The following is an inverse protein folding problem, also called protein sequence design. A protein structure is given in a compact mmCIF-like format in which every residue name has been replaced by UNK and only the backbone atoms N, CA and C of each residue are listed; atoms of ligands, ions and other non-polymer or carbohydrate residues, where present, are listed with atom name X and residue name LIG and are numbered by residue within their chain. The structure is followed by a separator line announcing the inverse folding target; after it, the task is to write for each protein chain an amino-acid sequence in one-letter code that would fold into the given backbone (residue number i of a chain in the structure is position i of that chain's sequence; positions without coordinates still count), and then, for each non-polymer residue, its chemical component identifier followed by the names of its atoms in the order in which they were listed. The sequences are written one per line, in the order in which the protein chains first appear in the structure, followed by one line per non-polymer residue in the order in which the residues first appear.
data_IF_371560257312
#
_entry.id   IF_371560257312
#
_cell.length_a   1.000
_cell.length_b   1.000
_cell.length_c   1.000
_cell.angle_alpha   90.00
_cell.angle_beta   90.00
_cell.angle_gamma   90.00
#
_symmetry.space_group_name_H-M   'P 1'
#
loop_
_entity.id
_entity.type
_entity.pdbx_description
1 polymer ?
#
# COMPACT_ATOMS: atom_id res chain seq x y z
N UNK A 1 22.48 7.14 -4.98
CA UNK A 1 22.25 8.41 -3.98
C UNK A 1 22.88 8.63 -2.41
N UNK A 2 24.17 9.51 -2.39
CA UNK A 2 24.68 10.07 -1.26
C UNK A 2 24.05 10.73 -0.40
N UNK A 3 23.07 9.51 0.47
CA UNK A 3 22.47 10.19 1.43
C UNK A 3 23.02 11.56 2.57
N UNK A 4 24.26 11.58 3.27
CA UNK A 4 25.46 12.41 3.77
C UNK A 4 25.06 13.68 2.99
N UNK A 5 25.76 13.40 1.71
CA UNK A 5 25.91 14.35 0.73
C UNK A 5 24.68 15.43 0.87
N UNK A 6 23.59 14.76 0.23
CA UNK A 6 22.26 15.17 -0.43
C UNK A 6 21.37 15.79 1.57
N UNK A 7 21.69 15.23 2.32
CA UNK A 7 21.22 15.82 3.52
C UNK A 7 22.12 17.01 3.68
N UNK A 8 23.72 16.87 3.60
CA UNK A 8 24.04 18.34 4.29
C UNK A 8 24.04 19.69 3.51
N UNK A 9 23.67 19.30 1.73
CA UNK A 9 23.23 20.21 1.11
C UNK A 9 22.25 20.77 1.16
N UNK A 10 20.80 19.92 1.32
CA UNK A 10 19.79 20.50 2.08
C UNK A 10 20.11 21.22 3.24
N UNK A 11 20.36 20.69 3.80
CA UNK A 11 20.96 21.51 5.61
C UNK A 11 21.30 23.09 5.26
N UNK A 12 22.65 22.84 4.35
CA UNK A 12 23.30 24.28 4.21
C UNK A 12 22.50 25.41 3.13
N UNK A 13 21.07 24.67 2.53
CA UNK A 13 20.43 24.99 1.47
C UNK A 13 19.09 26.24 2.61
N UNK A 14 18.72 25.42 3.06
CA UNK A 14 17.68 26.19 4.06
C UNK A 14 18.69 27.27 5.52
N UNK A 15 19.80 26.74 5.73
CA UNK A 15 20.36 27.79 6.74
C UNK A 15 20.83 28.78 5.95
N UNK A 16 21.28 29.04 4.50
CA UNK A 16 21.25 30.11 3.70
C UNK A 16 20.22 31.08 3.40
N UNK A 17 18.76 30.19 3.14
CA UNK A 17 17.65 30.55 3.13
C UNK A 17 17.34 31.62 4.77
N UNK A 18 17.55 31.29 5.69
CA UNK A 18 17.41 31.64 7.05
C UNK A 18 18.04 32.54 7.44
N UNK A 19 19.10 32.59 6.91
CA UNK A 19 20.04 34.12 7.06
C UNK A 19 19.64 35.35 6.29
N UNK A 20 18.67 35.00 5.27
CA UNK A 20 18.44 36.43 4.74
C UNK A 20 17.47 36.78 5.40
N UNK A 21 16.81 36.32 6.39
CA UNK A 21 16.05 36.78 7.32
C UNK A 21 16.72 38.05 8.85
N UNK A 22 18.14 37.67 8.52
CA UNK A 22 19.20 38.16 9.64
C UNK A 22 19.23 37.33 11.36
N UNK A 23 20.20 37.56 11.67
CA UNK A 23 20.51 36.81 12.57
C UNK A 23 19.62 36.69 13.91
N UNK A 24 19.38 35.32 14.26
CA UNK A 24 18.56 35.28 15.86
C UNK A 24 19.24 33.99 16.13
N UNK A 25 19.47 34.09 17.56
CA UNK A 25 20.01 33.26 18.55
C UNK A 25 18.63 31.87 18.87
N UNK A 26 19.07 31.13 19.33
CA UNK A 26 18.18 29.87 19.98
C UNK A 26 17.94 30.09 21.42
N UNK A 27 16.49 30.21 21.40
CA UNK A 27 16.26 30.46 22.67
C UNK A 27 17.06 29.74 24.16
N UNK A 28 17.80 30.32 24.95
CA UNK A 28 18.04 29.18 25.78
C UNK A 28 17.08 27.90 26.24
N UNK A 29 15.64 27.83 26.28
CA UNK A 29 15.09 27.00 27.13
C UNK A 29 14.83 25.60 26.14
N UNK A 30 15.83 25.73 24.99
CA UNK A 30 15.78 24.87 23.90
C UNK A 30 16.84 24.38 23.67
N UNK A 31 17.82 24.67 24.51
CA UNK A 31 19.87 24.24 24.68
C UNK A 31 19.54 23.24 25.23
N UNK A 32 19.81 22.00 24.77
CA UNK A 32 20.21 20.35 25.42
C UNK A 32 21.53 20.68 25.86
N UNK A 33 22.70 20.02 26.61
CA UNK A 33 23.55 19.20 26.91
C UNK A 33 24.12 18.05 26.24
N UNK A 34 25.13 18.38 25.07
CA UNK A 34 25.55 17.70 24.18
C UNK A 34 26.23 16.16 24.92
N UNK A 35 26.28 16.23 26.00
CA UNK A 35 26.55 14.57 26.69
C UNK A 35 25.47 13.96 26.64
N UNK A 36 24.02 14.93 26.98
CA UNK A 36 22.96 14.04 27.18
C UNK A 36 22.32 13.18 25.94
N UNK A 37 22.58 14.27 25.10
CA UNK A 37 22.21 14.46 23.68
C UNK A 37 22.67 12.90 23.28
N UNK A 38 23.60 12.74 23.23
CA UNK A 38 24.74 11.89 22.70
C UNK A 38 23.97 10.62 23.77
N UNK A 39 23.90 10.68 24.48
CA UNK A 39 23.83 9.60 25.75
C UNK A 39 22.16 8.67 24.92
N UNK A 40 21.30 10.10 25.02
CA UNK A 40 19.89 9.45 24.37
C UNK A 40 19.61 8.92 22.90
N UNK A 41 20.94 9.65 22.07
CA UNK A 41 20.83 9.22 20.36
C UNK A 41 21.36 7.80 20.52
N UNK A 42 22.39 7.60 21.00
CA UNK A 42 22.84 6.19 21.43
C UNK A 42 21.77 5.06 21.83
N UNK A 43 20.82 5.52 23.08
CA UNK A 43 19.48 4.43 23.38
C UNK A 43 18.48 4.63 22.15
N UNK A 44 18.35 5.54 21.52
CA UNK A 44 17.60 5.51 20.19
C UNK A 44 18.26 4.56 19.04
N UNK A 45 19.33 4.67 18.87
CA UNK A 45 20.12 3.28 17.75
C UNK A 45 20.30 2.42 18.42
N UNK A 46 20.68 1.89 19.63
CA UNK A 46 20.41 0.76 20.35
C UNK A 46 19.04 -0.12 20.04
N UNK A 47 18.01 0.60 20.50
CA UNK A 47 16.38 0.43 20.26
C UNK A 47 15.85 -0.08 19.14
N UNK A 48 16.48 1.03 18.03
CA UNK A 48 16.14 0.29 16.67
C UNK A 48 16.86 -0.89 15.89
N UNK A 49 17.88 -1.35 16.81
CA UNK A 49 18.50 -2.62 16.44
C UNK A 49 17.23 -3.62 16.39
N UNK A 50 16.20 -3.66 17.75
CA UNK A 50 15.73 -4.53 17.79
C UNK A 50 14.67 -4.61 16.81
N UNK A 51 14.45 -3.69 15.95
CA UNK A 51 13.57 -3.89 14.49
C UNK A 51 13.86 -5.64 13.77
N UNK A 52 12.83 -6.06 12.62
CA UNK A 52 13.83 -6.97 11.73
C UNK A 52 14.47 -6.00 10.65
N UNK A 53 15.54 -6.49 9.81
CA UNK A 53 16.42 -5.93 9.07
C UNK A 53 15.30 -5.53 7.76
N UNK A 54 14.30 -5.26 8.11
CA UNK A 54 13.58 -4.25 6.99
C UNK A 54 14.33 -3.94 5.48
N UNK A 55 14.98 -3.33 5.52
CA UNK A 55 16.33 -3.02 4.35
C UNK A 55 16.69 -3.83 3.42
N UNK A 56 16.72 -5.17 4.14
CA UNK A 56 17.72 -6.49 3.67
C UNK A 56 16.37 -7.45 2.57
N UNK A 57 17.29 -8.22 1.83
CA UNK A 57 16.37 -9.00 0.98
C UNK A 57 15.65 -10.48 1.87
N UNK A 58 16.56 -10.64 2.79
CA UNK A 58 16.17 -12.05 3.50
C UNK A 58 14.74 -11.49 4.75
N UNK A 59 14.62 -10.30 4.49
CA UNK A 59 13.32 -10.02 4.94
C UNK A 59 12.75 -9.59 3.69
N UNK A 60 10.97 -10.77 3.74
CA UNK A 60 10.39 -10.92 2.45
C UNK A 60 9.30 -11.29 3.52
N UNK A 61 8.67 -10.65 4.57
CA UNK A 61 7.37 -10.40 5.64
C UNK A 61 6.33 -9.60 5.39
N UNK A 62 6.28 -9.12 6.18
CA UNK A 62 5.24 -8.25 5.77
C UNK A 62 5.43 -6.94 4.56
N UNK A 63 5.00 -6.14 4.28
CA UNK A 63 4.78 -4.87 2.88
C UNK A 63 5.30 -3.66 3.79
N UNK A 64 6.85 -4.47 4.14
CA UNK A 64 7.83 -3.32 4.74
C UNK A 64 8.89 -3.44 3.56
N UNK A 65 9.88 -2.16 3.40
CA UNK A 65 10.80 -2.31 2.50
C UNK A 65 11.51 -0.18 3.06
N UNK A 66 12.71 0.18 3.04
CA UNK A 66 13.20 1.28 2.78
C UNK A 66 12.49 2.08 2.14
N UNK A 67 12.10 3.46 2.50
CA UNK A 67 12.03 4.25 1.49
C UNK A 67 12.74 4.66 0.51
N UNK A 68 13.00 5.14 -0.81
CA UNK A 68 13.81 5.58 -1.81
C UNK A 68 14.75 6.52 -1.31
N UNK A 69 16.00 6.80 -1.24
CA UNK A 69 16.63 7.82 -1.22
C UNK A 69 16.68 9.35 -1.58
N UNK A 70 16.05 9.49 -2.38
CA UNK A 70 15.28 10.63 -2.55
C UNK A 70 14.25 11.09 -2.08
N UNK A 71 13.23 10.08 -1.49
CA UNK A 71 12.21 10.23 -0.81
C UNK A 71 12.65 10.53 0.60
N UNK A 72 13.62 10.11 1.27
CA UNK A 72 14.44 10.16 2.48
C UNK A 72 14.97 11.89 2.47
N UNK A 73 15.29 12.05 1.58
CA UNK A 73 16.14 13.49 1.60
C UNK A 73 14.85 14.60 1.39
N UNK A 74 13.82 13.93 0.25
CA UNK A 74 12.87 15.37 0.42
C UNK A 74 12.39 15.59 1.67
N UNK A 75 11.94 14.47 2.02
CA UNK A 75 11.21 14.49 3.59
C UNK A 75 11.98 15.04 5.04
N UNK A 76 13.46 15.05 4.97
CA UNK A 76 14.20 15.61 5.96
C UNK A 76 14.81 17.04 5.91
N UNK A 77 14.60 17.30 4.40
CA UNK A 77 14.93 19.01 3.97
C UNK A 77 13.35 19.56 3.94
N UNK A 78 12.69 18.92 3.72
CA UNK A 78 10.95 19.70 4.36
C UNK A 78 10.79 19.43 5.95
N UNK A 79 11.08 19.05 6.72
CA UNK A 79 10.86 18.83 8.21
C UNK A 79 11.44 19.73 8.80
N UNK A 80 12.42 20.63 8.51
CA UNK A 80 13.67 21.37 9.10
C UNK A 80 12.65 22.72 8.69
N UNK A 81 11.80 22.63 8.05
CA UNK A 81 11.14 24.02 8.18
C UNK A 81 9.67 23.35 8.49
N UNK A 82 9.11 22.85 8.27
CA UNK A 82 8.34 21.62 8.92
C UNK A 82 6.70 22.45 8.69
N UNK A 83 6.42 22.56 7.10
CA UNK A 83 5.12 23.06 6.64
C UNK A 83 4.09 22.08 6.88
N UNK A 84 2.79 22.82 6.98
CA UNK A 84 1.22 22.28 7.46
C UNK A 84 0.98 22.45 6.00
N UNK A 85 0.53 21.20 4.55
CA UNK A 85 -0.41 21.44 3.82
C UNK A 85 -2.07 21.42 3.91
N UNK A 86 -2.97 21.64 5.63
CA UNK A 86 -4.12 21.92 5.96
C UNK A 86 -4.05 23.29 4.82
N UNK A 87 -3.82 24.57 4.39
CA UNK A 87 -4.38 25.35 3.51
C UNK A 87 -2.57 25.75 3.08
N UNK A 88 -2.90 26.63 1.86
CA UNK A 88 -1.67 27.43 1.59
C UNK A 88 -0.78 27.97 2.28
N UNK A 89 -1.55 29.00 3.32
CA UNK A 89 -0.26 29.80 4.17
C UNK A 89 0.24 28.85 5.30
N UNK A 90 -0.08 27.82 5.62
CA UNK A 90 0.61 26.64 5.88
C UNK A 90 1.72 26.06 5.53
N UNK A 91 1.29 26.03 4.11
CA UNK A 91 2.77 25.55 3.21
C UNK A 91 2.64 25.71 1.75
N UNK A 92 3.12 27.04 0.95
CA UNK A 92 2.37 27.21 0.03
C UNK A 92 2.92 26.68 -1.19
N UNK A 93 4.39 26.44 -0.46
CA UNK A 93 5.75 25.41 -2.28
C UNK A 93 4.96 23.61 -2.13
N UNK A 94 4.70 23.39 -0.75
CA UNK A 94 4.47 22.03 -0.28
C UNK A 94 2.61 21.57 -0.68
N UNK A 95 1.89 22.54 -0.39
CA UNK A 95 0.73 21.92 -1.13
C UNK A 95 0.45 22.18 -2.61
N UNK A 96 1.49 22.98 -3.33
CA UNK A 96 1.44 22.83 -4.67
C UNK A 96 2.08 21.81 -5.51
N UNK A 97 3.20 21.18 -4.51
CA UNK A 97 4.51 19.89 -5.01
C UNK A 97 3.29 18.79 -4.90
N UNK A 98 2.16 18.61 -3.73
CA UNK A 98 1.05 17.82 -3.26
C UNK A 98 0.40 18.02 -4.49
N UNK A 99 -0.15 19.14 -5.07
CA UNK A 99 -1.13 19.01 -6.08
C UNK A 99 -0.35 18.48 -7.72
N UNK A 100 0.74 18.55 -8.01
CA UNK A 100 1.48 18.06 -8.91
C UNK A 100 2.16 16.46 -8.46
N UNK A 101 2.15 16.05 -7.68
CA UNK A 101 2.38 14.76 -6.87
C UNK A 101 0.98 13.83 -7.34
N UNK A 102 0.08 14.42 -6.91
CA UNK A 102 -1.50 13.70 -7.02
C UNK A 102 -2.08 13.50 -8.58
N UNK A 103 -1.90 14.98 -9.29
CA UNK A 103 -1.72 15.17 -10.58
C UNK A 103 -1.28 13.97 -11.53
N UNK A 104 0.01 13.63 -11.11
CA UNK A 104 0.60 12.04 -11.62
C UNK A 104 0.44 11.16 -11.53
N UNK A 105 -0.32 11.08 -10.01
CA UNK A 105 -1.14 9.80 -9.87
C UNK A 105 -2.25 9.72 -10.47
N UNK A 106 -3.29 10.85 -11.00
CA UNK A 106 -4.33 10.78 -11.51
C UNK A 106 -3.76 9.96 -13.02
N UNK A 107 -2.60 11.10 -13.80
CA UNK A 107 -2.65 10.71 -14.86
C UNK A 107 -2.41 8.86 -15.10
N UNK A 108 -1.58 8.84 -14.11
CA UNK A 108 -0.79 6.86 -13.91
C UNK A 108 -2.67 6.42 -13.81
N UNK A 109 -3.68 6.59 -13.21
CA UNK A 109 -4.61 6.16 -13.37
C UNK A 109 -5.51 6.47 -14.59
N UNK A 110 -5.19 6.82 -15.17
CA UNK A 110 -5.82 7.16 -16.44
C UNK A 110 -7.12 8.48 -15.85
N UNK A 111 -7.08 8.99 -15.03
CA UNK A 111 -8.20 10.39 -14.78
C UNK A 111 -7.54 11.57 -15.52
N UNK A 112 -8.55 12.01 -16.68
CA UNK A 112 -8.59 13.36 -17.03
C UNK A 112 -8.96 14.61 -16.22
N UNK A 113 -9.78 14.12 -15.30
CA UNK A 113 -10.10 14.89 -14.16
C UNK A 113 -10.29 14.67 -13.00
N UNK A 114 -10.01 15.19 -11.61
CA UNK A 114 -10.00 14.85 -10.49
C UNK A 114 -9.60 15.80 -9.43
N UNK A 115 -10.48 15.06 -8.02
CA UNK A 115 -9.89 15.73 -7.06
C UNK A 115 -9.10 15.19 -6.27
N UNK A 116 -8.11 15.26 -5.40
CA UNK A 116 -7.82 14.34 -4.87
C UNK A 116 -6.65 14.78 -4.07
N UNK A 117 -5.91 14.56 -2.74
CA UNK A 117 -4.89 14.18 -1.95
C UNK A 117 -3.96 13.75 -1.05
N UNK A 118 -2.86 13.71 -0.53
CA UNK A 118 -2.46 12.47 -0.21
C UNK A 118 -3.15 12.83 1.50
N UNK A 119 -3.18 11.58 1.85
CA UNK A 119 -3.61 11.38 3.35
C UNK A 119 -2.54 10.46 4.76
N UNK A 120 -2.57 10.12 5.17
CA UNK A 120 -1.93 9.91 6.15
C UNK A 120 -1.83 8.30 5.98
N UNK A 121 -2.82 7.72 5.48
CA UNK A 121 -2.44 6.35 5.32
C UNK A 121 -3.85 5.47 4.16
N UNK A 122 -3.69 4.70 3.71
CA UNK A 122 -4.86 4.04 2.91
C UNK A 122 -6.36 3.90 3.63
N UNK A 123 -5.72 3.30 5.36
CA UNK A 123 -7.13 3.28 5.95
C UNK A 123 -7.87 4.82 5.69
N UNK A 124 -7.38 5.98 6.10
CA UNK A 124 -7.58 7.45 5.86
C UNK A 124 -8.37 7.66 4.64
N UNK A 125 -7.30 7.23 3.84
CA UNK A 125 -7.87 7.26 2.47
C UNK A 125 -9.58 6.89 1.73
N UNK A 126 -9.49 5.30 2.21
CA UNK A 126 -10.52 4.39 2.30
C UNK A 126 -11.70 5.27 2.65
N UNK A 127 -11.85 5.38 4.55
CA UNK A 127 -12.59 6.50 5.25
C UNK A 127 -13.12 7.44 4.24
N UNK A 128 -12.24 8.26 3.68
CA UNK A 128 -12.78 9.47 2.61
C UNK A 128 -13.59 8.96 1.45
N UNK A 129 -12.95 8.37 0.46
CA UNK A 129 -13.89 7.49 -0.62
C UNK A 129 -15.33 7.19 0.36
N UNK A 130 -14.98 6.21 1.04
CA UNK A 130 -16.71 6.08 2.03
C UNK A 130 -17.44 6.76 2.54
N UNK A 131 -16.85 7.93 3.01
CA UNK A 131 -17.44 9.07 3.44
C UNK A 131 -18.20 9.73 2.12
N UNK A 132 -17.30 9.71 1.47
CA UNK A 132 -18.24 10.38 -0.26
C UNK A 132 -19.40 9.72 -0.84
N UNK A 133 -18.97 8.04 -0.68
CA UNK A 133 -20.00 7.30 -0.56
C UNK A 133 -20.99 7.23 -0.32
N UNK A 134 -21.28 7.46 0.87
CA UNK A 134 -21.96 7.42 2.20
C UNK A 134 -23.25 8.95 1.92
N UNK A 135 -22.54 9.78 1.35
CA UNK A 135 -23.04 11.40 1.24
C UNK A 135 -23.57 11.50 -0.30
N UNK A 136 -23.50 10.69 -1.16
CA UNK A 136 -23.68 10.13 -2.49
C UNK A 136 -25.06 9.24 -2.73
N UNK A 137 -25.00 8.60 -1.35
CA UNK A 137 -26.25 7.50 -2.01
C UNK A 137 -26.58 6.60 -0.16
N UNK A 138 -27.46 8.23 0.72
CA UNK A 138 -27.45 8.04 2.00
C UNK A 138 -28.55 6.81 2.35
N UNK A 139 -28.09 5.31 3.20
CA UNK A 139 -28.95 4.80 3.35
C UNK A 139 -28.94 3.72 2.67
N UNK A 140 -27.67 3.82 1.38
CA UNK A 140 -27.65 2.30 0.62
C UNK A 140 -25.62 1.88 1.43
N UNK A 141 -25.70 0.63 1.41
CA UNK A 141 -24.39 0.19 2.33
C UNK A 141 -23.65 -0.21 1.15
N UNK A 142 -22.13 -0.10 1.76
CA UNK A 142 -20.65 -0.99 0.89
C UNK A 142 -20.55 -2.25 0.72
N UNK A 143 -20.41 -3.04 -0.54
CA UNK A 143 -20.23 -4.48 -0.79
C UNK A 143 -18.35 -4.29 -0.91
N UNK A 144 -18.27 -5.48 -0.58
CA UNK A 144 -16.26 -5.46 -0.66
C UNK A 144 -16.05 -7.32 -0.57
N UNK A 145 -15.25 -7.20 -1.31
CA UNK A 145 -14.25 -8.92 -0.84
C UNK A 145 -14.23 -9.41 0.30
N UNK A 146 -14.79 -10.23 0.57
CA UNK A 146 -14.49 -10.82 1.80
C UNK A 146 -12.74 -10.78 2.39
N UNK A 147 -12.13 -11.19 1.25
CA UNK A 147 -10.72 -11.01 1.63
C UNK A 147 -9.98 -9.28 1.49
N UNK A 148 -11.05 -8.60 1.15
CA UNK A 148 -10.95 -7.19 0.81
C UNK A 148 -9.76 -6.86 2.61
N UNK A 149 -8.69 -5.86 2.51
CA UNK A 149 -8.86 -5.47 4.00
C UNK A 149 -9.53 -5.11 4.73
N UNK A 150 -9.59 -5.70 6.40
CA UNK A 150 -10.24 -4.99 7.52
C UNK A 150 -10.63 -3.63 7.60
N UNK A 151 -10.25 -2.62 6.61
CA UNK A 151 -10.26 -1.76 6.77
C UNK A 151 -11.59 -1.30 6.72
N UNK A 152 -12.57 -1.81 5.29
CA UNK A 152 -13.17 -1.27 4.50
C UNK A 152 -14.81 -2.05 5.71
N UNK A 153 -14.48 -2.96 6.08
CA UNK A 153 -15.72 -3.40 7.45
C UNK A 153 -15.74 -2.33 8.61
N UNK A 154 -14.41 -2.11 8.83
CA UNK A 154 -14.03 -1.14 10.28
C UNK A 154 -14.57 0.29 9.62
N UNK A 155 -14.26 0.84 8.79
CA UNK A 155 -14.59 2.22 8.27
C UNK A 155 -16.42 2.12 8.32
N UNK A 156 -16.94 1.24 7.21
CA UNK A 156 -18.57 1.07 7.40
C UNK A 156 -18.61 1.48 8.59
N UNK A 157 -18.43 0.42 9.92
CA UNK A 157 -19.18 1.04 11.32
C UNK A 157 -18.87 2.09 11.88
N UNK A 158 -17.36 2.89 12.30
CA UNK A 158 -17.31 4.09 11.58
C UNK A 158 -18.10 5.44 11.23
N UNK A 159 -18.34 4.92 9.92
CA UNK A 159 -19.53 5.84 9.31
C UNK A 159 -20.82 5.49 9.29
N UNK A 160 -21.26 4.89 10.17
CA UNK A 160 -22.87 3.67 10.27
C UNK A 160 -23.28 3.45 9.28
N UNK A 161 -22.36 3.12 8.28
CA UNK A 161 -23.17 2.13 7.32
C UNK A 161 -22.93 0.60 7.19
N UNK A 162 -23.73 0.22 6.12
CA UNK A 162 -24.02 -1.22 6.52
C UNK A 162 -23.14 -1.38 5.39
N UNK A 163 -22.48 -2.84 5.91
CA UNK A 163 -21.13 -3.52 5.05
C UNK A 163 -21.41 -4.50 4.57
N UNK A 164 -20.84 -5.38 3.40
CA UNK A 164 -21.46 -6.83 2.83
C UNK A 164 -20.57 -7.38 2.40
N UNK A 165 -19.93 -8.09 3.11
CA UNK A 165 -18.79 -9.09 2.76
C UNK A 165 -19.59 -9.74 1.68
N UNK A 166 -18.62 -9.77 0.40
CA UNK A 166 -18.94 -10.53 -0.69
C UNK A 166 -18.00 -12.35 -0.78
N UNK A 167 -18.66 -13.21 -0.89
CA UNK A 167 -17.42 -14.30 -1.03
C UNK A 167 -16.27 -14.29 -2.17
N UNK A 168 -15.36 -14.86 -1.88
CA UNK A 168 -14.60 -14.72 -3.45
C UNK A 168 -14.53 -15.99 -4.17
N UNK A 169 -13.66 -15.91 -5.47
CA UNK A 169 -13.52 -17.24 -6.08
C UNK A 169 -12.55 -18.24 -5.57
N UNK A 170 -12.16 -19.14 -6.54
CA UNK A 170 -10.74 -20.11 -5.94
C UNK A 170 -9.51 -19.35 -6.14
N UNK A 171 -9.71 -17.91 -6.47
CA UNK A 171 -8.09 -16.95 -6.80
C UNK A 171 -8.27 -16.15 -5.72
N UNK A 172 -9.11 -15.95 -5.15
CA UNK A 172 -9.52 -15.00 -3.63
C UNK A 172 -9.87 -13.51 -4.39
N UNK A 173 -10.55 -13.23 -5.21
CA UNK A 173 -11.16 -12.14 -5.84
C UNK A 173 -12.64 -11.99 -5.80
N UNK A 174 -13.06 -11.31 -5.61
CA UNK A 174 -14.43 -10.99 -5.33
C UNK A 174 -15.19 -11.84 -6.64
N UNK A 175 -16.28 -12.60 -5.65
CA UNK A 175 -17.36 -13.49 -6.69
C UNK A 175 -18.37 -12.09 -7.41
N UNK A 176 -18.20 -12.45 -8.82
CA UNK A 176 -19.20 -11.61 -9.60
C UNK A 176 -20.78 -12.04 -9.47
N UNK A 177 -21.24 -12.98 -9.35
CA UNK A 177 -22.40 -13.96 -9.07
C UNK A 177 -23.00 -13.45 -7.69
N UNK A 178 -22.32 -13.64 -7.14
CA UNK A 178 -22.86 -13.31 -5.44
C UNK A 178 -22.73 -11.59 -5.05
N UNK A 179 -21.78 -11.09 -5.60
CA UNK A 179 -21.92 -9.38 -6.13
C UNK A 179 -23.38 -9.20 -6.52
N UNK A 180 -23.75 -9.45 -7.82
CA UNK A 180 -24.64 -9.31 -8.63
C UNK A 180 -25.78 -9.67 -7.44
N UNK A 181 -26.07 -10.84 -6.79
CA UNK A 181 -27.05 -11.22 -6.03
C UNK A 181 -27.36 -10.01 -4.99
N UNK A 182 -26.21 -9.89 -4.51
CA UNK A 182 -26.98 -8.81 -3.02
C UNK A 182 -27.03 -7.16 -4.14
N UNK A 183 -26.34 -7.03 -5.23
CA UNK A 183 -26.89 -5.40 -5.72
C UNK A 183 -28.39 -5.53 -6.32
N UNK A 184 -28.62 -6.56 -6.75
CA UNK A 184 -30.77 -6.91 -7.24
C UNK A 184 -31.45 -6.63 -5.81
N UNK A 185 -31.08 -6.51 -4.59
CA UNK A 185 -31.91 -6.36 -3.35
C UNK A 185 -31.75 -4.34 -3.34
N UNK A 186 -31.00 -3.72 -3.97
CA UNK A 186 -31.16 -2.79 -4.29
C UNK A 186 -30.33 -1.90 -2.69
N UNK A 187 -30.01 -2.86 -1.62
CA UNK A 187 -29.08 -2.00 -0.61
C UNK A 187 -28.01 -1.59 -0.79
N UNK A 188 -27.07 -1.91 -1.51
CA UNK A 188 -25.97 -1.65 -1.53
C UNK A 188 -25.94 0.13 -2.89
N UNK A 189 -24.95 1.00 -2.04
CA UNK A 189 -24.56 2.06 -3.08
C UNK A 189 -23.36 2.19 -3.93
N UNK A 190 -22.53 1.18 -2.76
CA UNK A 190 -20.85 1.55 -3.79
C UNK A 190 -20.38 -0.05 -3.47
N UNK A 191 -19.55 -0.27 -4.50
CA UNK A 191 -18.69 -1.81 -4.52
C UNK A 191 -17.01 -1.19 -4.34
N UNK A 192 -16.58 -1.84 -3.72
CA UNK A 192 -14.95 -1.22 -3.10
C UNK A 192 -14.65 -2.99 -4.14
N UNK A 193 -13.34 -2.54 -5.07
CA UNK A 193 -13.18 -3.78 -6.00
C UNK A 193 -11.60 -3.42 -5.28
N UNK A 194 -11.00 -4.78 -5.06
CA UNK A 194 -9.43 -4.52 -4.84
C UNK A 194 -8.17 -5.00 -6.01
N UNK A 195 -7.62 -4.30 -5.96
CA UNK A 195 -6.60 -4.35 -7.14
C UNK A 195 -5.46 -4.61 -5.93
N UNK A 196 -4.97 -5.75 -5.94
CA UNK A 196 -4.33 -6.76 -5.03
C UNK A 196 -4.45 -6.64 -3.58
N UNK A 197 -5.11 -7.43 -3.35
CA UNK A 197 -5.26 -8.01 -1.87
C UNK A 197 -4.03 -8.32 -0.56
N UNK A 198 -4.56 -7.83 0.29
CA UNK A 198 -3.35 -8.05 1.61
C UNK A 198 -2.85 -9.34 1.87
N UNK A 199 -3.30 -10.25 1.61
CA UNK A 199 -3.31 -11.94 1.74
C UNK A 199 -2.68 -12.18 0.68
N UNK A 200 -3.09 -12.45 -0.66
CA UNK A 200 -2.52 -13.22 -1.69
C UNK A 200 -2.25 -12.36 -2.74
N UNK A 201 -2.61 -10.53 -2.34
CA UNK A 201 -2.17 -10.02 -4.04
C UNK A 201 -3.35 -9.93 -5.39
N UNK A 202 -3.95 -10.87 -5.02
CA UNK A 202 -5.47 -11.27 -6.24
C UNK A 202 -5.84 -9.62 -6.67
N UNK A 203 -6.59 -9.73 -8.02
CA UNK A 203 -6.53 -8.34 -8.12
C UNK A 203 -8.51 -8.61 -8.56
N UNK A 204 -9.41 -8.14 -8.15
CA UNK A 204 -10.95 -8.25 -8.35
C UNK A 204 -10.95 -7.81 -10.10
N UNK A 205 -12.09 -8.78 -10.64
CA UNK A 205 -12.19 -8.27 -12.02
C UNK A 205 -13.04 -7.02 -12.46
N UNK A 206 -12.03 -5.70 -11.96
CA UNK A 206 -12.53 -4.69 -12.71
C UNK A 206 -13.05 -3.99 -13.46
N UNK A 207 -13.13 -5.00 -14.45
CA UNK A 207 -13.31 -4.60 -15.88
C UNK A 207 -14.63 -5.01 -15.91
N UNK A 208 -15.06 -6.01 -15.10
CA UNK A 208 -16.16 -7.10 -15.79
C UNK A 208 -17.32 -6.22 -14.51
N UNK A 209 -16.94 -5.84 -13.39
CA UNK A 209 -17.72 -5.36 -12.44
C UNK A 209 -18.79 -3.63 -13.27
N UNK A 210 -17.99 -3.21 -14.09
CA UNK A 210 -18.36 -2.22 -15.17
C UNK A 210 -19.83 -2.20 -15.38
N UNK A 211 -20.02 -3.34 -15.58
CA UNK A 211 -20.97 -3.77 -16.71
C UNK A 211 -22.10 -4.20 -15.18
N UNK A 212 -21.64 -4.66 -14.40
CA UNK A 212 -23.07 -4.28 -12.87
C UNK A 212 -22.89 -3.25 -12.40
N UNK A 213 -21.90 -2.25 -12.58
CA UNK A 213 -22.41 -0.39 -12.36
C UNK A 213 -23.74 -0.29 -13.04
N UNK A 214 -23.33 -0.32 -14.34
CA UNK A 214 -24.53 0.14 -15.48
C UNK A 214 -25.74 -0.25 -14.91
N UNK A 215 -26.08 -1.74 -15.12
CA UNK A 215 -27.15 -2.51 -14.30
C UNK A 215 -27.61 -1.90 -13.14
N UNK A 216 -26.97 -1.63 -12.19
CA UNK A 216 -27.45 -1.35 -10.69
C UNK A 216 -27.43 0.13 -10.19
N UNK A 217 -26.29 0.80 -11.08
CA UNK A 217 -26.44 2.72 -10.54
C UNK A 217 -25.45 2.41 -9.68
N UNK A 218 -24.60 1.56 -9.21
CA UNK A 218 -23.97 1.72 -8.29
C UNK A 218 -22.55 2.26 -8.65
N UNK A 219 -21.45 2.53 -7.39
CA UNK A 219 -20.21 3.44 -7.92
C UNK A 219 -19.36 2.23 -7.28
N UNK A 220 -18.46 2.93 -8.03
CA UNK A 220 -17.30 1.62 -8.11
C UNK A 220 -16.22 2.38 -6.92
N UNK A 221 -15.71 1.96 -6.43
CA UNK A 221 -14.51 2.07 -5.33
C UNK A 221 -13.16 1.13 -5.72
N UNK A 222 -11.56 1.73 -6.47
CA UNK A 222 -10.50 0.84 -6.33
C UNK A 222 -9.98 1.03 -4.78
N UNK A 223 -9.88 0.23 -3.83
CA UNK A 223 -8.62 0.12 -3.03
C UNK A 223 -7.66 -0.51 -4.02
N UNK A 224 -6.50 0.21 -3.87
CA UNK A 224 -5.22 -0.03 -4.82
C UNK A 224 -4.17 0.24 -3.95
N UNK A 225 -4.64 0.24 -2.49
CA UNK A 225 -3.47 0.85 -1.88
C UNK A 225 -1.90 0.05 -2.07
N UNK A 226 -2.02 -1.06 -2.06
CA UNK A 226 -0.87 -1.97 -2.42
C UNK A 226 -0.53 -2.49 -4.03
N UNK A 227 -1.47 -2.69 -4.73
CA UNK A 227 -0.86 -3.18 -6.28
C UNK A 227 -1.53 -1.80 -7.12
N UNK A 228 -1.97 -0.29 -6.66
CA UNK A 228 -2.29 0.68 -7.50
C UNK A 228 -0.93 1.09 -8.25
N UNK A 229 -0.02 0.94 -8.02
CA UNK A 229 1.31 1.28 -9.16
C UNK A 229 1.55 -0.31 -9.46
N UNK A 230 1.24 -0.97 -9.51
CA UNK A 230 1.44 -2.31 -11.14
C UNK A 230 0.41 -1.82 -12.11
N UNK A 231 -0.37 -0.97 -11.82
CA UNK A 231 -0.74 -0.35 -13.27
C UNK A 231 0.42 -0.03 -14.62
N UNK A 232 1.33 0.49 -13.98
CA UNK A 232 2.58 0.52 -14.95
C UNK A 232 3.11 -0.62 -15.67
N UNK A 233 2.58 -2.16 -15.15
CA UNK A 233 3.24 -2.89 -15.78
C UNK A 233 2.16 -3.45 -16.87
N UNK A 234 0.36 -2.92 -16.69
CA UNK A 234 -0.34 -3.30 -17.58
C UNK A 234 -0.01 -3.32 -19.31
N UNK A 235 -0.43 -4.55 -19.48
CA UNK A 235 0.08 -4.62 -20.82
C UNK A 235 1.68 -4.23 -21.33
N UNK A 236 2.69 -4.59 -20.58
CA UNK A 236 4.19 -4.07 -20.65
C UNK A 236 4.20 -5.95 -21.66
N UNK A 237 5.21 -5.57 -22.02
CA UNK A 237 5.94 -6.96 -22.38
C UNK A 237 6.79 -8.00 -21.31
N UNK A 238 7.24 -9.08 -21.89
CA UNK A 238 7.73 -9.86 -20.66
C UNK A 238 7.06 -10.21 -19.55
N UNK A 239 7.64 -11.42 -18.51
CA UNK A 239 7.21 -12.53 -17.90
C UNK A 239 6.50 -11.59 -16.42
N UNK A 240 6.96 -10.33 -16.36
CA UNK A 240 6.26 -8.97 -15.06
C UNK A 240 5.25 -8.42 -15.65
N UNK A 241 4.83 -8.33 -17.32
CA UNK A 241 3.50 -8.13 -17.54
C UNK A 241 2.32 -8.28 -17.33
N UNK A 242 1.54 -7.43 -16.94
CA UNK A 242 0.17 -7.86 -16.26
C UNK A 242 -1.14 -7.14 -17.58
N UNK A 243 -2.22 -8.78 -17.90
CA UNK A 243 -3.19 -8.52 -18.58
C UNK A 243 -3.89 -7.01 -18.08
N UNK A 244 -3.96 -5.91 -19.32
CA UNK A 244 -4.01 -4.46 -19.44
C UNK A 244 -5.54 -4.25 -18.75
N UNK A 245 -6.62 -5.29 -18.78
CA UNK A 245 -8.05 -5.17 -18.75
C UNK A 245 -8.67 -4.26 -17.05
N UNK A 246 -8.26 -4.99 -15.94
CA UNK A 246 -8.48 -4.82 -14.97
C UNK A 246 -7.81 -3.08 -14.72
N UNK A 247 -6.64 -3.00 -15.06
CA UNK A 247 -6.00 -1.61 -14.37
C UNK A 247 -6.62 -0.60 -15.80
N UNK A 248 -6.51 -0.79 -16.59
CA UNK A 248 -7.41 -0.14 -18.21
C UNK A 248 -8.85 0.80 -17.38
N UNK A 249 -9.55 -0.30 -16.68
CA UNK A 249 -11.19 -0.36 -16.08
C UNK A 249 -11.38 0.95 -15.06
N UNK A 250 -9.69 1.06 -13.96
CA UNK A 250 -9.93 2.07 -13.34
C UNK A 250 -9.91 3.77 -13.81
N UNK A 251 -9.73 4.19 -14.93
CA UNK A 251 -9.70 5.04 -15.29
C UNK A 251 -11.83 5.20 -15.27
N UNK A 252 -12.28 4.47 -15.37
CA UNK A 252 -14.21 4.61 -15.13
C UNK A 252 -13.95 4.23 -14.11
N UNK A 253 -13.35 3.92 -12.89
CA UNK A 253 -14.32 3.94 -11.84
C UNK A 253 -14.29 5.32 -11.31
N UNK A 254 -15.11 5.63 -9.84
CA UNK A 254 -15.49 6.78 -9.48
C UNK A 254 -13.97 7.29 -8.19
N UNK A 255 -13.68 6.39 -7.55
CA UNK A 255 -12.88 7.17 -6.81
C UNK A 255 -11.43 5.89 -6.85
N UNK A 256 -10.16 5.69 -6.36
CA UNK A 256 -9.38 5.08 -5.87
C UNK A 256 -8.09 5.81 -4.76
N UNK A 257 -7.49 4.55 -4.29
CA UNK A 257 -6.95 4.65 -3.42
C UNK A 257 -5.50 3.74 -3.31
N UNK A 258 -4.50 4.79 -3.07
CA UNK A 258 -3.46 3.65 -3.61
C UNK A 258 -2.24 4.40 -2.12
N UNK A 259 -1.31 3.60 -2.08
CA UNK A 259 -0.29 3.98 -0.70
C UNK A 259 1.25 4.31 -1.14
N UNK A 260 1.46 5.70 -1.72
CA UNK A 260 2.78 5.33 -1.98
C UNK A 260 3.77 5.40 -1.17
N UNK A 261 3.66 5.32 -0.03
CA UNK A 261 4.44 4.27 0.93
C UNK A 261 4.80 2.78 1.11
N UNK A 262 3.82 2.22 0.09
CA UNK A 262 4.39 0.89 -0.42
C UNK A 262 5.28 0.74 -1.55
N UNK A 263 4.63 0.74 -2.73
CA UNK A 263 5.15 0.66 -4.26
C UNK A 263 5.49 1.91 -4.68
N UNK A 264 4.94 3.02 -4.02
CA UNK A 264 5.80 4.66 -4.38
C UNK A 264 6.85 4.61 -3.53
N UNK A 265 7.61 3.79 -2.85
CA UNK A 265 8.15 4.13 -2.12
C UNK A 265 9.27 4.84 -1.33
N UNK A 266 7.70 5.90 -0.39
CA UNK A 266 7.79 6.83 0.53
C UNK A 266 7.92 6.20 1.92
N UNK A 267 8.75 7.32 2.96
CA UNK A 267 8.52 7.18 4.15
C UNK A 267 6.91 6.88 4.38
N UNK A 268 6.53 6.03 5.44
CA UNK A 268 5.01 6.13 6.11
C UNK A 268 4.58 7.00 6.58
N UNK A 269 3.01 7.34 6.10
CA UNK A 269 2.00 8.31 6.36
C UNK A 269 2.00 8.97 4.93
N UNK A 270 2.38 8.53 3.84
CA UNK A 270 2.24 8.82 2.46
C UNK A 270 1.22 7.65 2.07
N UNK A 271 -0.34 7.76 2.08
CA UNK A 271 -1.50 7.21 1.19
C UNK A 271 -1.84 8.44 0.45
N UNK A 272 -3.02 7.82 -0.64
CA UNK A 272 -3.67 8.94 -1.46
C UNK A 272 -4.68 8.75 -1.76
N UNK A 273 -5.93 9.49 -1.84
CA UNK A 273 -7.38 9.03 -2.62
C UNK A 273 -7.65 9.93 -3.49
N UNK A 274 -8.28 9.56 -4.27
CA UNK A 274 -8.17 10.14 -5.99
C UNK A 274 -9.92 10.17 -6.21
N UNK A 275 -10.48 11.27 -6.47
CA UNK A 275 -12.25 11.17 -6.64
C UNK A 275 -12.02 11.43 -8.61
N UNK A 276 -12.54 10.98 -9.67
CA UNK A 276 -12.82 11.05 -11.20
C UNK A 276 -13.48 12.21 -11.00
N UNK A 277 -14.58 12.48 -10.66
CA UNK A 277 -15.51 13.58 -10.53
C UNK A 277 -15.15 14.68 -9.13
N UNK A 278 -14.82 16.06 -9.52
CA UNK A 278 -13.91 16.77 -8.75
C UNK A 278 -15.12 17.57 -7.79
N UNK A 279 -16.36 17.30 -8.03
CA UNK A 279 -17.45 17.82 -7.27
C UNK A 279 -18.09 17.36 -6.02
N UNK A 280 -17.40 15.98 -5.74
CA UNK A 280 -17.75 15.26 -4.68
C UNK A 280 -16.83 16.13 -3.50
N UNK A 281 -16.34 17.29 -4.05
CA UNK A 281 -15.54 17.85 -2.93
C UNK A 281 -16.43 18.99 -2.39
N UNK A 282 -17.78 19.59 -2.81
CA UNK A 282 -18.44 19.76 -1.93
C UNK A 282 -19.33 19.33 -0.87
N UNK A 283 -18.86 18.15 -0.71
CA UNK A 283 -18.82 17.21 0.56
C UNK A 283 -18.18 17.19 1.91
N UNK A 284 -16.78 18.28 1.73
CA UNK A 284 -15.80 18.19 2.57
C UNK A 284 -16.13 19.68 3.03
N UNK A 285 -16.75 20.92 2.47
CA UNK A 285 -16.92 22.04 2.72
C UNK A 285 -17.48 22.44 4.06
N UNK A 286 -16.67 22.84 4.49
CA UNK A 286 -17.26 23.23 6.35
C UNK A 286 -16.74 25.29 6.45
N UNK A 287 -17.65 25.80 7.38
CA UNK A 287 -17.73 27.35 7.26
C UNK A 287 -16.60 26.97 8.87
N UNK A 288 -15.37 27.58 8.42
CA UNK A 288 -14.74 27.50 10.25
C UNK A 288 -13.69 28.88 9.97
N UNK A 289 -14.10 29.69 11.20
CA UNK A 289 -13.61 30.93 11.34
C UNK A 289 -12.32 31.31 11.50
N UNK A 290 -11.46 29.80 11.49
CA UNK A 290 -10.07 29.39 12.03
C UNK A 290 -9.72 29.16 10.74
N UNK A 291 -10.13 29.11 9.68
CA UNK A 291 -9.02 28.79 8.31
C UNK A 291 -9.13 29.56 7.20
N UNK A 292 -7.77 29.88 6.99
CA UNK A 292 -6.91 30.64 6.60
C UNK A 292 -7.09 30.85 4.99
N UNK A 293 -8.69 30.30 4.57
CA UNK A 293 -8.63 30.70 3.10
C UNK A 293 -9.32 31.68 2.33
N UNK A 294 -8.12 32.27 2.32
CA UNK A 294 -7.49 33.74 1.64
C UNK A 294 -8.02 34.04 0.45
N UNK A 295 -7.87 32.33 -0.63
CA UNK A 295 -7.67 32.79 -1.91
C UNK A 295 -8.60 31.77 -2.84
N UNK A 296 -9.19 32.09 -3.66
CA UNK A 296 -9.76 31.43 -4.43
C UNK A 296 -9.29 30.15 -4.92
N UNK A 297 -7.81 30.10 -5.00
CA UNK A 297 -6.95 28.59 -5.14
C UNK A 297 -7.84 27.50 -4.02
N UNK A 298 -7.97 26.48 -4.30
CA UNK A 298 -7.88 24.99 -3.89
C UNK A 298 -7.03 25.12 -2.68
N UNK A 299 -7.81 25.11 -1.48
CA UNK A 299 -6.98 24.68 -0.08
C UNK A 299 -6.82 23.08 0.23
N UNK A 300 -6.27 22.27 0.27
CA UNK A 300 -6.12 21.07 0.26
C UNK A 300 -6.89 20.12 2.08
N UNK A 301 -6.80 21.28 2.53
CA UNK A 301 -8.11 21.31 4.06
C UNK A 301 -9.46 21.35 3.70
N UNK A 302 -9.61 21.90 2.72
CA UNK A 302 -11.30 21.72 1.94
C UNK A 302 -11.68 20.85 1.16
N UNK A 303 -10.89 19.54 0.75
CA UNK A 303 -11.13 18.46 0.36
C UNK A 303 -10.85 17.20 1.28
N UNK A 304 -10.76 17.37 2.38
CA UNK A 304 -9.75 16.29 3.33
C UNK A 304 -9.96 16.34 5.00
N UNK A 305 -10.81 14.97 5.42
CA UNK A 305 -10.86 14.96 6.54
C UNK A 305 -10.18 14.97 7.69
N UNK A 306 -9.05 15.12 7.00
CA UNK A 306 -7.62 15.05 7.21
C UNK A 306 -7.53 16.81 7.80
N UNK A 307 -6.71 17.57 9.11
CA UNK A 307 -7.10 18.90 9.14
C UNK A 307 -5.45 19.45 8.40
N UNK A 308 -4.79 19.15 10.14
CA UNK A 308 -3.08 19.03 9.74
C UNK A 308 -2.53 18.28 9.03
N UNK A 309 -1.76 18.10 8.23
CA UNK A 309 -0.31 17.20 7.53
C UNK A 309 0.72 17.80 7.04
N UNK A 310 1.75 16.91 7.09
CA UNK A 310 2.92 17.12 6.80
C UNK A 310 3.28 17.14 5.73
N UNK A 311 3.79 18.53 5.34
CA UNK A 311 4.14 19.62 4.11
C UNK A 311 5.36 18.12 3.55
N UNK A 312 6.33 17.68 4.23
CA UNK A 312 7.26 16.62 4.11
C UNK A 312 7.46 15.49 3.46
N UNK A 313 5.71 14.78 3.41
CA UNK A 313 5.34 14.03 2.68
C UNK A 313 5.16 13.91 1.14
N UNK A 314 4.54 15.00 1.13
CA UNK A 314 4.35 15.67 -0.71
C UNK A 314 5.58 15.89 -1.02
N UNK A 315 6.52 16.61 -0.25
CA UNK A 315 7.31 17.10 -1.18
C UNK A 315 8.88 16.11 -1.54
N UNK A 316 8.50 14.59 -0.33
CA UNK A 316 9.11 13.76 -0.96
C UNK A 316 8.73 12.98 -1.83
N UNK A 317 7.23 12.33 -2.09
CA UNK A 317 7.05 11.92 -3.32
C UNK A 317 7.12 12.93 -4.39
N UNK A 318 7.02 14.36 -4.78
CA UNK A 318 7.56 14.98 -5.41
C UNK A 318 8.75 14.67 -5.82
N UNK A 319 9.41 14.77 -4.88
CA UNK A 319 10.80 14.91 -5.58
C UNK A 319 11.06 13.66 -6.00
N UNK A 320 10.73 12.11 -5.15
CA UNK A 320 10.71 10.74 -5.79
C UNK A 320 10.59 11.00 -7.58
N UNK A 321 9.24 11.33 -7.73
CA UNK A 321 8.68 11.25 -8.91
C UNK A 321 9.63 11.97 -10.04
N UNK A 322 10.19 13.30 -9.32
CA UNK A 322 11.24 14.15 -10.15
C UNK A 322 12.32 13.32 -11.44
N UNK A 323 12.98 12.17 -10.26
CA UNK A 323 14.00 11.13 -10.98
C UNK A 323 13.77 9.96 -10.89
N UNK A 324 12.50 9.87 -10.14
CA UNK A 324 11.91 8.20 -10.75
C UNK A 324 9.80 8.27 -10.75
N UNK A 325 9.91 8.61 -12.21
CA UNK A 325 8.66 9.00 -12.46
C UNK A 325 7.61 7.52 -12.38
N UNK A 326 5.82 7.59 -12.05
CA UNK A 326 5.41 6.82 -12.35
C UNK A 326 4.77 6.85 -13.63
N UNK A 327 6.30 5.94 -14.40
CA UNK A 327 5.79 5.53 -15.73
C UNK A 327 6.47 3.60 -15.75
N UNK A 328 6.03 3.41 -16.90
CA UNK A 328 6.70 1.74 -16.83
C UNK A 328 8.33 2.04 -16.83
N UNK A 329 9.04 3.23 -17.67
CA UNK A 329 10.58 2.98 -17.90
C UNK A 329 11.30 3.57 -16.32
N UNK A 330 10.12 4.68 -15.60
CA UNK A 330 10.42 4.63 -14.21
C UNK A 330 10.40 3.69 -13.22
N UNK A 331 8.96 4.05 -12.26
CA UNK A 331 8.83 3.02 -11.09
C UNK A 331 8.42 1.97 -11.51
N UNK A 332 7.61 1.50 -12.76
CA UNK A 332 7.52 0.55 -13.19
C UNK A 332 8.69 -0.64 -13.28
N UNK A 333 10.27 -0.25 -13.89
CA UNK A 333 11.17 -0.77 -13.46
C UNK A 333 11.35 -1.37 -12.35
N UNK A 334 11.01 -1.19 -11.01
CA UNK A 334 11.19 -1.31 -9.85
C UNK A 334 10.30 -2.68 -9.57
N UNK A 335 8.99 -2.26 -9.80
CA UNK A 335 7.95 -3.12 -9.97
C UNK A 335 8.09 -4.53 -10.53
N UNK A 336 8.51 -4.16 -11.48
CA UNK A 336 8.85 -5.16 -12.53
C UNK A 336 9.88 -6.57 -11.98
N UNK A 337 11.40 -5.70 -11.04
CA UNK A 337 12.21 -6.60 -10.63
C UNK A 337 11.33 -7.20 -9.28
N UNK A 338 10.53 -6.59 -8.56
CA UNK A 338 9.90 -7.80 -7.91
C UNK A 338 8.94 -8.80 -8.40
N UNK A 339 8.14 -8.25 -9.28
CA UNK A 339 7.03 -9.43 -9.92
C UNK A 339 7.71 -10.24 -10.41
N UNK A 340 9.33 -10.29 -10.87
CA UNK A 340 9.63 -11.38 -11.85
C UNK A 340 10.25 -11.91 -10.44
N UNK A 341 11.04 -11.36 -9.41
CA UNK A 341 11.50 -12.60 -8.35
C UNK A 341 10.31 -13.10 -7.70
N UNK A 342 8.79 -12.64 -7.36
CA UNK A 342 7.78 -13.50 -7.11
C UNK A 342 7.32 -14.58 -8.34
N UNK A 343 7.74 -14.40 -9.61
CA UNK A 343 7.15 -15.26 -10.77
C UNK A 343 8.09 -16.58 -10.60
N UNK A 344 9.97 -16.06 -10.45
CA UNK A 344 10.77 -16.83 -10.18
C UNK A 344 10.85 -17.87 -8.79
N UNK A 345 10.25 -17.40 -7.72
CA UNK A 345 10.17 -18.64 -6.65
C UNK A 345 9.13 -19.74 -6.78
N UNK A 346 8.15 -19.06 -7.12
CA UNK A 346 6.86 -19.77 -7.93
C UNK A 346 7.46 -21.01 -8.83
N UNK A 347 8.08 -20.54 -9.78
CA UNK A 347 8.97 -21.51 -10.36
C UNK A 347 9.78 -22.30 -9.63
N UNK A 348 10.87 -22.03 -8.61
CA UNK A 348 11.81 -22.67 -8.12
C UNK A 348 10.77 -23.82 -6.62
N UNK A 349 9.28 -23.51 -6.52
CA UNK A 349 8.69 -23.97 -5.45
C UNK A 349 7.88 -24.98 -6.14
N UNK A 350 7.85 -25.12 -7.47
CA UNK A 350 6.92 -26.12 -8.32
C UNK A 350 7.73 -26.75 -8.84
N UNK A 351 9.21 -26.37 -8.95
CA UNK A 351 10.47 -27.40 -9.22
C UNK A 351 10.88 -28.63 -8.52
N UNK A 352 10.55 -27.65 -7.11
CA UNK A 352 11.23 -28.52 -6.03
C UNK A 352 10.09 -29.52 -5.19
N UNK A 353 11.10 -30.60 -4.33
CA UNK A 353 10.38 -31.03 -3.18
C UNK A 353 10.46 -30.34 -1.93
N UNK A 354 9.92 -30.27 -1.46
CA UNK A 354 9.95 -29.94 0.92
C UNK A 354 8.30 -28.63 0.34
N UNK A 355 7.91 -27.99 -0.66
CA UNK A 355 7.40 -26.95 -0.49
C UNK A 355 6.40 -27.10 -1.33
N UNK A 356 4.90 -26.36 -1.56
CA UNK A 356 4.45 -26.42 -2.50
C UNK A 356 3.44 -25.11 -2.62
N UNK A 357 3.19 -24.25 -3.84
CA UNK A 357 2.83 -23.41 -4.24
C UNK A 357 1.49 -23.44 -3.73
N UNK A 358 0.54 -22.36 -2.78
CA UNK A 358 -0.77 -22.45 -2.74
C UNK A 358 -1.62 -21.58 -3.67
N UNK A 359 -0.96 -20.54 -4.39
CA UNK A 359 -1.60 -20.03 -5.84
C UNK A 359 -0.51 -19.26 -6.69
N UNK A 360 -0.93 -19.62 -7.44
CA UNK A 360 0.09 -18.54 -9.00
C UNK A 360 0.36 -16.97 -8.30
N UNK A 361 1.17 -16.36 -8.00
CA UNK A 361 1.30 -14.76 -8.11
C UNK A 361 0.90 -14.00 -8.96
N UNK A 362 -0.25 -13.24 -8.47
CA UNK A 362 -0.48 -12.08 -9.30
C UNK A 362 0.23 -10.94 -9.43
N UNK A 363 0.49 -10.43 -8.62
CA UNK A 363 1.95 -9.43 -8.61
C UNK A 363 2.94 -9.67 -7.43
N UNK A 364 3.96 -9.36 -6.16
CA UNK A 364 4.87 -9.79 -5.94
C UNK A 364 4.66 -10.57 -4.41
N UNK A 365 3.25 -11.08 -4.43
CA UNK A 365 3.29 -11.51 -2.86
C UNK A 365 3.59 -13.37 -3.64
N UNK A 366 4.02 -14.02 -2.92
CA UNK A 366 4.26 -15.55 -3.03
C UNK A 366 3.62 -16.13 -2.00
N UNK A 367 2.83 -17.04 -1.79
CA UNK A 367 1.94 -17.75 -0.64
C UNK A 367 2.08 -19.21 -1.46
N UNK A 368 2.71 -20.33 -0.10
CA UNK A 368 3.45 -21.49 -0.41
C UNK A 368 3.29 -21.72 1.05
N UNK A 369 3.40 -23.76 1.30
CA UNK A 369 3.61 -24.20 2.18
C UNK A 369 4.26 -25.41 2.26
N UNK A 370 4.94 -25.61 3.51
CA UNK A 370 5.80 -27.14 3.25
C UNK A 370 4.84 -28.40 3.10
N UNK A 371 5.56 -29.09 2.19
CA UNK A 371 5.19 -30.46 1.50
C UNK A 371 5.32 -30.88 2.71
N UNK A 372 4.30 -31.80 3.41
CA UNK A 372 4.00 -33.03 4.32
C UNK A 372 3.89 -34.32 4.42
N UNK A 373 4.18 -35.28 5.04
CA UNK A 373 3.27 -36.61 4.56
C UNK A 373 2.63 -36.81 6.10
N UNK A 374 1.52 -37.00 6.44
CA UNK A 374 0.09 -37.08 4.98
C UNK A 374 -0.02 -35.84 5.06
N UNK A 375 -0.42 -35.47 4.18
CA UNK A 375 -1.00 -33.82 3.97
C UNK A 375 -2.27 -33.30 4.33
N UNK A 376 -1.89 -32.74 5.21
CA UNK A 376 -3.64 -32.32 5.82
C UNK A 376 -2.93 -31.24 6.63
N UNK A 377 -4.45 -30.34 7.08
CA UNK A 377 -4.31 -29.03 7.51
C UNK A 377 -3.50 -28.74 8.40
N UNK A 378 -3.83 -29.48 10.04
CA UNK A 378 -3.61 -29.70 11.13
C UNK A 378 -1.45 -29.55 10.71
N UNK A 379 -1.33 -30.90 9.91
CA UNK A 379 0.25 -30.80 9.38
C UNK A 379 1.05 -29.64 8.94
N UNK A 380 0.61 -29.16 8.01
CA UNK A 380 0.53 -27.96 7.12
C UNK A 380 0.97 -26.77 8.38
N UNK A 381 -0.10 -26.70 9.00
CA UNK A 381 0.32 -25.33 9.88
C UNK A 381 0.82 -25.65 10.67
N UNK A 382 0.90 -26.72 11.27
CA UNK A 382 2.42 -26.46 12.52
C UNK A 382 3.65 -26.70 11.70
N UNK A 383 4.22 -27.44 10.91
CA UNK A 383 5.02 -27.34 9.99
C UNK A 383 5.10 -25.78 9.16
N UNK A 384 4.46 -24.64 8.90
CA UNK A 384 4.18 -23.36 8.54
C UNK A 384 4.98 -22.78 9.57
N UNK A 385 4.06 -22.83 11.23
CA UNK A 385 4.51 -22.42 12.26
C UNK A 385 5.87 -22.43 12.54
N UNK A 386 6.47 -24.07 12.36
CA UNK A 386 7.72 -24.01 12.66
C UNK A 386 8.87 -23.36 11.83
N UNK A 387 8.64 -23.54 10.65
CA UNK A 387 9.35 -22.43 9.76
C UNK A 387 9.45 -21.49 9.73
N UNK A 388 8.58 -20.66 10.00
CA UNK A 388 8.73 -19.44 10.45
C UNK A 388 9.51 -18.74 11.84
N UNK A 389 8.78 -19.99 12.99
CA UNK A 389 10.07 -19.60 13.59
C UNK A 389 11.11 -20.16 14.19
N UNK A 390 12.02 -21.06 13.26
CA UNK A 390 13.07 -21.59 13.63
C UNK A 390 13.68 -20.68 12.06
N UNK A 391 13.08 -20.12 10.79
CA UNK A 391 13.30 -18.91 10.23
C UNK A 391 14.42 -17.68 10.91
N UNK A 392 13.65 -17.39 11.81
CA UNK A 392 13.83 -16.07 12.62
C UNK A 392 15.14 -15.78 13.53
N UNK A 393 15.32 -17.39 13.24
CA UNK A 393 16.64 -17.79 14.77
C UNK A 393 17.71 -18.07 13.59
N UNK A 394 18.66 -18.48 14.70
CA UNK A 394 20.13 -19.15 14.42
C UNK A 394 21.19 -17.94 13.48
N UNK A 395 22.17 -18.07 12.92
CA UNK A 395 23.14 -17.31 11.81
C UNK A 395 23.20 -17.10 10.68
N UNK A 396 22.00 -17.69 9.56
CA UNK A 396 21.27 -17.20 8.88
C UNK A 396 19.50 -17.21 8.73
N UNK A 397 19.35 -15.77 9.21
CA UNK A 397 18.08 -16.10 9.98
C UNK A 397 17.30 -15.49 8.33
N UNK A 398 16.33 -15.78 8.04
CA UNK A 398 14.82 -15.35 7.37
C UNK A 398 13.81 -15.10 8.42
N UNK A 399 13.35 -13.83 7.72
CA UNK A 399 11.87 -13.33 8.42
C UNK A 399 10.81 -13.41 6.97
N UNK A 400 10.00 -14.05 7.44
CA UNK A 400 8.72 -14.46 6.71
C UNK A 400 7.34 -13.58 7.22
N UNK A 401 6.27 -14.12 6.43
CA UNK A 401 4.76 -13.78 7.06
C UNK A 401 4.33 -15.52 6.78
N UNK A 402 3.12 -15.16 7.71
CA UNK A 402 1.81 -16.39 7.50
C UNK A 402 0.94 -15.61 7.05
N UNK A 403 -0.59 -16.69 6.30
CA UNK A 403 -2.01 -15.84 5.96
C UNK A 403 -2.69 -17.39 6.36
N UNK A 404 -3.76 -16.93 7.26
CA UNK A 404 -4.75 -18.06 7.74
C UNK A 404 -5.19 -18.69 6.43
N UNK A 405 -5.20 -19.62 5.72
CA UNK A 405 -6.62 -20.03 4.64
C UNK A 405 -7.62 -20.54 5.13
N UNK A 406 -8.66 -20.43 5.48
CA UNK A 406 -9.49 -21.24 5.69
C UNK A 406 -9.69 -22.83 5.17
N UNK A 407 -10.43 -23.74 5.54
CA UNK A 407 -10.82 -24.99 5.22
C UNK A 407 -11.20 -25.11 3.96
N UNK A 408 -12.21 -24.46 3.58
CA UNK A 408 -12.73 -24.64 2.13
C UNK A 408 -12.25 -24.56 0.93
N UNK A 409 -11.15 -22.79 1.41
CA UNK A 409 -10.50 -22.27 0.28
C UNK A 409 -9.34 -22.80 0.07
N UNK A 410 -8.92 -23.63 1.34
CA UNK A 410 -7.64 -24.44 0.93
C UNK A 410 -7.93 -26.15 0.24
N UNK A 411 -8.97 -26.57 0.62
CA UNK A 411 -9.45 -28.05 0.06
C UNK A 411 -9.59 -27.82 -1.41
N UNK A 412 -10.72 -26.39 -1.92
CA UNK A 412 -10.49 -26.34 -2.98
C UNK A 412 -9.47 -26.18 -4.28
N UNK A 413 -8.10 -25.38 -4.04
CA UNK A 413 -7.49 -25.17 -4.13
C UNK A 413 -6.44 -26.08 -4.37
N UNK A 414 -6.45 -27.51 -3.25
CA UNK A 414 -5.64 -28.54 -3.14
C UNK A 414 -6.50 -29.58 -2.65
N UNK A 415 -7.48 -30.26 -3.27
CA UNK A 415 -8.21 -31.26 -3.08
C UNK A 415 -7.14 -32.60 -2.72
N UNK A 416 -6.39 -32.80 -2.71
CA UNK A 416 -5.47 -33.68 -1.97
C UNK A 416 -5.01 -33.95 -0.60
N UNK A 417 -5.30 -32.44 -0.01
CA UNK A 417 -5.32 -32.30 1.26
C UNK A 417 -6.37 -32.57 2.03
N UNK A 418 -6.11 -33.54 3.44
CA UNK A 418 -7.23 -33.62 4.49
C UNK A 418 -7.19 -32.39 5.34
N UNK A 419 -8.87 -32.48 5.16
CA UNK A 419 -9.56 -31.49 6.35
C UNK A 419 -10.08 -31.46 7.48
N UNK A 420 -8.77 -31.97 8.37
CA UNK A 420 -8.89 -32.35 9.76
C UNK A 420 -8.71 -31.30 10.74
N UNK A 421 -8.74 -29.72 9.88
CA UNK A 421 -8.84 -29.04 10.91
C UNK A 421 -9.88 -27.94 10.09
N UNK A 422 -9.64 -26.33 11.01
CA UNK A 422 -10.78 -25.19 10.27
C UNK A 422 -9.93 -24.50 9.32
N UNK A 423 -9.08 -24.73 9.30
CA UNK A 423 -7.97 -23.95 8.31
C UNK A 423 -6.52 -24.28 8.40
N UNK A 424 -5.29 -23.79 7.47
CA UNK A 424 -4.25 -23.78 8.13
C UNK A 424 -3.48 -22.49 8.19
N UNK A 425 -2.61 -22.53 8.53
CA UNK A 425 -1.46 -21.27 8.55
C UNK A 425 -0.44 -21.35 7.03
N UNK A 426 -0.57 -20.62 6.01
CA UNK A 426 0.44 -21.13 4.71
C UNK A 426 1.79 -19.54 5.15
N UNK A 427 2.95 -20.20 4.66
CA UNK A 427 3.68 -18.69 4.37
C UNK A 427 3.83 -18.38 3.50
N UNK A 428 4.13 -16.49 3.67
CA UNK A 428 3.81 -15.67 2.84
C UNK A 428 4.80 -14.71 2.99
N UNK A 429 5.12 -14.63 1.42
CA UNK A 429 6.61 -13.70 0.85
C UNK A 429 6.26 -12.68 0.44
N UNK A 430 6.35 -11.26 0.38
CA UNK A 430 6.47 -10.10 -0.17
C UNK A 430 7.37 -9.50 -0.81
N UNK A 431 7.72 -10.00 -1.91
CA UNK A 431 9.20 -9.68 -2.76
C UNK A 431 9.11 -8.05 -3.05
N UNK A 432 8.69 -6.83 -2.43
CA UNK A 432 8.32 -5.17 -2.75
C UNK A 432 10.00 -4.87 -2.77
N UNK A 433 11.05 -5.41 -3.02
CA UNK A 433 11.85 -4.98 -2.84
C UNK A 433 12.91 -5.53 -4.39
N UNK A 434 13.45 -4.90 -5.26
CA UNK A 434 13.94 -4.81 -6.37
C UNK A 434 14.87 -6.06 -6.13
N UNK A 435 16.04 -5.59 -5.38
CA UNK A 435 16.98 -6.53 -4.73
C UNK A 435 16.65 -8.30 -4.42
N UNK A 436 15.30 -8.83 -4.42
CA UNK A 436 14.60 -9.65 -3.75
C UNK A 436 14.85 -10.40 -5.41
N UNK A 437 14.95 -10.09 -6.31
CA UNK A 437 15.46 -10.84 -7.97
C UNK A 437 16.88 -11.47 -8.07
N UNK A 438 17.71 -10.25 -7.23
CA UNK A 438 19.17 -11.63 -6.94
C UNK A 438 19.01 -12.26 -5.97
N UNK A 439 17.71 -12.52 -5.15
CA UNK A 439 18.05 -12.76 -3.87
C UNK A 439 17.04 -14.67 -3.82
N UNK A 440 15.86 -14.51 -4.42
CA UNK A 440 14.97 -15.19 -4.08
C UNK A 440 15.68 -16.66 -4.32
N UNK A 441 16.74 -16.77 -5.12
CA UNK A 441 16.87 -18.37 -5.14
C UNK A 441 17.91 -18.63 -3.57
N UNK A 442 18.56 -18.32 -2.99
CA UNK A 442 19.37 -18.17 -1.75
C UNK A 442 18.18 -18.49 -0.55
N UNK A 443 17.28 -17.40 -1.23
CA UNK A 443 15.68 -17.50 0.18
C UNK A 443 14.83 -18.72 -0.12
N UNK A 444 14.94 -19.37 -1.31
CA UNK A 444 14.35 -20.78 -1.54
C UNK A 444 14.75 -22.06 -1.18
N UNK A 445 16.49 -21.87 -1.35
CA UNK A 445 17.17 -22.73 -1.02
C UNK A 445 17.29 -22.93 0.84
N UNK A 446 17.10 -21.63 1.57
CA UNK A 446 17.15 -21.78 2.69
C UNK A 446 15.81 -21.97 3.67
N UNK A 447 14.57 -21.31 2.95
CA UNK A 447 12.85 -21.96 3.24
C UNK A 447 13.03 -23.44 3.44
N UNK A 448 13.62 -23.48 1.72
CA UNK A 448 13.29 -25.60 1.74
C UNK A 448 14.39 -26.38 2.33
N UNK A 449 15.27 -26.14 3.19
CA UNK A 449 15.79 -26.80 4.43
C UNK A 449 15.29 -26.42 5.45
N UNK A 450 14.17 -25.54 6.09
CA UNK A 450 13.70 -25.31 6.92
C UNK A 450 11.90 -26.16 7.11
N UNK A 451 12.27 -26.26 5.98
CA UNK A 451 10.75 -27.03 5.21
C UNK A 451 11.10 -28.62 5.94
N UNK A 452 11.83 -28.86 5.35
CA UNK A 452 12.66 -30.85 5.79
C UNK A 452 13.13 -30.70 7.12
N UNK A 453 13.51 -29.94 7.75
CA UNK A 453 13.80 -30.47 9.30
C UNK A 453 12.61 -30.59 10.27
#
# INVERSE_FOLDING_TARGET
VDLQHWLGRANDAIQQWAGTFGPYDQHPSLLVDDDRFAAAFEELTGRLKDNYPFFHPRYAGQMLKPPHPAAVVGYLATMLINPNNHALDGGPATARMEREAVARLATMFGYDTHLGHLTTSGTIANLEALFVARELHPGRGIAYSADAHYTHGRMCHVLGMKGYPIPTDDRGRISLDALEDILRTGEVGTVVLTAGTTGLGAIDPIHDALALRERHGVRLHVDAAYGGFFTLLAGAEGPEGLPPQPWRAIARCDSIVVDPHKHGLQPYGCGAVLFRDPEVGRFYLHDSPYTYFTSSELHLGEISLECSRAGASAAALWLTFQVLPPTPDGLGRVLGAGRRAALDWAGLITASDGLELYQQPELDIVSYFPAVEPAALGAIDAASARVLAEGMTGTDPVFLSTLKADRDAFTARHPKVSADADGARILRSVLMKPESEDHVHRLHERVTRLARS
#
